data_IF_603102176760
#
_entry.id   IF_603102176760
#
_cell.length_a   1.000
_cell.length_b   1.000
_cell.length_c   1.000
_cell.angle_alpha   90.00
_cell.angle_beta   90.00
_cell.angle_gamma   90.00
#
_symmetry.space_group_name_H-M   'P 1'
#
loop_
_entity.id
_entity.type
_entity.pdbx_description
1 polymer ?
#
# COMPACT_ATOMS: atom_id res chain seq x y z
N UNK A 1 4.39 -15.49 -23.02
CA UNK A 1 4.74 -14.66 -21.72
C UNK A 1 3.36 -15.09 -20.68
N UNK A 2 2.33 -14.49 -21.48
CA UNK A 2 1.24 -14.46 -20.12
C UNK A 2 0.69 -15.65 -20.50
N UNK A 3 0.44 -16.29 -21.81
CA UNK A 3 -0.29 -17.50 -22.01
C UNK A 3 0.90 -18.60 -21.28
N UNK A 4 1.90 -18.52 -21.21
CA UNK A 4 3.01 -19.67 -21.03
C UNK A 4 2.87 -19.82 -19.35
N UNK A 5 2.49 -18.76 -18.78
CA UNK A 5 2.61 -18.15 -16.90
C UNK A 5 1.20 -19.25 -17.03
N UNK A 6 0.30 -18.86 -17.31
CA UNK A 6 -1.17 -19.26 -17.05
C UNK A 6 -0.92 -20.41 -17.52
N UNK A 7 -0.28 -21.49 -18.45
CA UNK A 7 0.12 -23.06 -17.71
C UNK A 7 1.34 -23.60 -16.71
N UNK A 8 1.94 -22.64 -16.60
CA UNK A 8 2.94 -22.87 -15.59
C UNK A 8 2.04 -22.66 -14.42
N UNK A 9 1.27 -22.12 -14.46
CA UNK A 9 0.45 -21.71 -13.04
C UNK A 9 -0.35 -22.51 -12.54
N UNK A 10 -0.92 -23.01 -13.89
CA UNK A 10 -2.26 -24.32 -13.59
C UNK A 10 -1.18 -25.86 -13.16
N UNK A 11 0.02 -26.23 -13.91
CA UNK A 11 0.50 -27.49 -13.40
C UNK A 11 0.78 -27.68 -12.05
N UNK A 12 1.56 -26.30 -11.39
CA UNK A 12 1.88 -26.39 -9.97
C UNK A 12 0.22 -26.10 -9.44
N UNK A 13 -0.56 -25.34 -9.74
CA UNK A 13 -1.71 -26.11 -8.43
C UNK A 13 -2.42 -27.25 -9.01
N UNK A 14 -2.13 -28.21 -10.16
CA UNK A 14 -2.83 -29.53 -10.59
C UNK A 14 -1.85 -30.18 -9.51
N UNK A 15 -0.82 -29.89 -9.15
CA UNK A 15 0.33 -30.94 -8.18
C UNK A 15 0.31 -30.30 -6.88
N UNK A 16 0.16 -29.33 -6.72
CA UNK A 16 -0.52 -28.92 -5.20
C UNK A 16 -1.74 -29.59 -4.63
N UNK A 17 -2.95 -29.71 -5.80
CA UNK A 17 -4.22 -30.44 -5.32
C UNK A 17 -3.58 -31.95 -5.19
N UNK A 18 -2.94 -32.44 -6.20
CA UNK A 18 -2.77 -34.02 -6.24
C UNK A 18 -1.89 -34.19 -5.51
N UNK A 19 -0.86 -34.16 -5.09
CA UNK A 19 0.65 -34.61 -4.09
C UNK A 19 0.32 -33.81 -2.95
N UNK A 20 -0.01 -33.02 -2.26
CA UNK A 20 -0.17 -32.34 -1.17
C UNK A 20 -1.17 -32.45 -0.77
N UNK A 21 -2.45 -32.83 -1.09
CA UNK A 21 -4.38 -32.98 -0.73
C UNK A 21 -4.59 -31.57 -0.23
N UNK A 22 -4.27 -30.00 -0.78
CA UNK A 22 -4.44 -28.91 -0.23
C UNK A 22 -5.87 -28.83 -0.76
N UNK A 23 -6.43 -27.77 0.11
CA UNK A 23 -7.64 -27.71 -0.01
C UNK A 23 -7.65 -26.49 -1.28
N UNK A 24 -9.20 -26.80 -1.96
CA UNK A 24 -9.72 -25.43 -2.77
C UNK A 24 -9.17 -24.34 -2.40
N UNK A 25 -9.46 -24.11 -1.34
CA UNK A 25 -9.43 -22.52 -0.45
C UNK A 25 -8.02 -22.06 -0.63
N UNK A 26 -6.95 -23.26 -0.02
CA UNK A 26 -5.40 -23.02 -0.16
C UNK A 26 -4.98 -22.69 -1.40
N UNK A 27 -5.93 -23.27 -2.52
CA UNK A 27 -5.32 -22.87 -3.74
C UNK A 27 -5.70 -21.93 -4.32
N UNK A 28 -6.74 -21.46 -4.11
CA UNK A 28 -7.28 -20.33 -4.37
C UNK A 28 -6.37 -18.87 -3.80
N UNK A 29 -5.71 -19.00 -2.34
CA UNK A 29 -5.40 -18.36 -1.57
C UNK A 29 -4.10 -18.09 -1.95
N UNK A 30 -3.26 -19.44 -2.32
CA UNK A 30 -1.92 -19.13 -2.52
C UNK A 30 -1.54 -18.52 -3.90
N UNK A 31 -2.82 -18.80 -5.68
CA UNK A 31 -3.31 -17.82 -6.59
C UNK A 31 -3.09 -16.68 -5.99
N UNK A 32 -3.75 -16.19 -5.61
CA UNK A 32 -3.81 -14.67 -5.27
C UNK A 32 -2.76 -14.11 -4.58
N UNK A 33 -2.28 -15.07 -3.79
CA UNK A 33 -0.91 -14.51 -3.45
C UNK A 33 0.36 -14.25 -4.57
N UNK A 34 0.50 -15.43 -5.17
CA UNK A 34 1.42 -15.21 -5.88
C UNK A 34 1.05 -14.44 -6.84
N UNK A 35 -0.09 -13.86 -7.57
CA UNK A 35 -0.53 -12.94 -8.64
C UNK A 35 -0.80 -11.85 -8.16
N UNK A 36 -0.96 -11.72 -7.08
CA UNK A 36 -0.31 -10.37 -6.13
C UNK A 36 1.18 -9.87 -5.86
N UNK A 37 1.96 -10.70 -5.88
CA UNK A 37 3.11 -10.64 -5.62
C UNK A 37 4.00 -10.32 -7.03
N UNK A 38 3.48 -10.95 -8.31
CA UNK A 38 4.09 -10.81 -9.29
C UNK A 38 3.71 -9.39 -10.02
N UNK A 39 2.32 -8.91 -9.97
CA UNK A 39 1.94 -7.22 -10.37
C UNK A 39 2.67 -6.24 -9.18
N UNK A 40 2.92 -6.79 -8.20
CA UNK A 40 3.70 -5.62 -6.93
C UNK A 40 5.28 -5.39 -7.71
N UNK A 41 5.36 -6.74 -7.89
CA UNK A 41 6.80 -6.23 -8.58
C UNK A 41 6.95 -5.82 -9.60
N UNK A 42 6.07 -6.27 -10.42
CA UNK A 42 6.73 -5.42 -11.78
C UNK A 42 6.33 -3.71 -12.04
N UNK A 43 5.02 -3.35 -11.13
CA UNK A 43 5.23 -2.44 -10.51
C UNK A 43 6.23 -1.46 -9.97
N UNK A 44 6.97 -2.05 -9.17
CA UNK A 44 8.41 -1.57 -8.31
C UNK A 44 9.41 -1.83 -9.36
N UNK A 45 9.46 -2.49 -10.36
CA UNK A 45 10.47 -2.08 -11.76
C UNK A 45 9.69 -1.06 -12.31
N UNK A 46 9.11 -0.91 -12.91
CA UNK A 46 8.82 0.21 -13.96
C UNK A 46 8.98 1.40 -13.28
N UNK A 47 8.53 1.57 -11.85
CA UNK A 47 8.45 2.98 -11.66
C UNK A 47 9.68 3.39 -10.43
N UNK A 48 10.61 2.23 -10.06
CA UNK A 48 11.77 2.27 -9.69
C UNK A 48 12.73 2.77 -11.38
N UNK A 49 12.81 2.69 -12.17
CA UNK A 49 12.98 3.13 -13.32
C UNK A 49 13.36 4.06 -13.66
N UNK A 50 11.70 4.75 -13.60
CA UNK A 50 10.98 5.90 -13.82
C UNK A 50 11.61 6.91 -13.10
N UNK A 51 11.03 6.73 -11.85
CA UNK A 51 12.16 7.64 -10.44
C UNK A 51 13.53 7.51 -11.03
N UNK A 52 14.26 6.71 -11.05
CA UNK A 52 15.43 6.60 -11.17
C UNK A 52 15.88 7.59 -12.40
N UNK A 53 15.37 7.51 -13.57
CA UNK A 53 15.48 8.73 -14.63
C UNK A 53 15.48 10.18 -14.33
N UNK A 54 14.53 10.05 -13.70
CA UNK A 54 14.01 11.51 -12.92
C UNK A 54 14.59 12.11 -11.74
N UNK A 55 15.98 11.41 -11.60
CA UNK A 55 16.84 11.84 -10.42
C UNK A 55 16.00 11.36 -8.84
N UNK A 56 14.80 11.20 -8.66
CA UNK A 56 14.12 10.87 -7.52
C UNK A 56 14.12 9.71 -7.11
N UNK A 57 15.09 8.73 -7.42
CA UNK A 57 14.72 7.34 -7.14
C UNK A 57 14.98 7.21 -5.08
N UNK A 58 15.98 7.84 -4.38
CA UNK A 58 15.62 7.88 -2.70
C UNK A 58 14.54 8.19 -2.40
N UNK A 59 13.79 9.32 -2.91
CA UNK A 59 12.68 9.66 -2.38
C UNK A 59 10.91 8.31 -2.52
N UNK A 60 11.63 8.18 -4.13
CA UNK A 60 10.86 6.84 -4.40
C UNK A 60 11.03 5.98 -3.12
N UNK A 61 12.09 4.97 -2.96
CA UNK A 61 11.88 4.25 -2.03
C UNK A 61 11.36 4.65 -0.73
N UNK A 62 11.54 5.37 -0.11
CA UNK A 62 10.65 6.11 0.83
C UNK A 62 9.44 5.89 1.10
N UNK A 63 8.80 6.45 -0.04
CA UNK A 63 7.54 6.67 -0.67
C UNK A 63 6.83 5.35 -0.80
N UNK A 64 7.76 4.42 -1.49
CA UNK A 64 7.60 2.88 -1.78
C UNK A 64 7.51 2.32 -0.39
N UNK A 65 8.52 2.05 0.61
CA UNK A 65 8.25 1.21 1.71
C UNK A 65 7.19 2.10 2.67
N UNK A 66 7.63 3.31 2.73
CA UNK A 66 5.91 3.43 3.67
C UNK A 66 4.65 3.00 3.14
N UNK A 67 4.34 3.26 1.98
CA UNK A 67 3.39 2.94 1.54
C UNK A 67 2.62 1.44 0.84
N UNK A 68 3.88 0.30 0.90
CA UNK A 68 3.65 -1.11 0.90
C UNK A 68 3.44 -1.32 2.11
N UNK A 69 4.25 -1.07 3.45
CA UNK A 69 3.60 -1.34 4.80
C UNK A 69 2.60 -1.12 5.01
N UNK A 70 1.59 0.27 4.47
CA UNK A 70 1.11 0.64 4.80
C UNK A 70 -0.60 0.48 4.51
N UNK A 71 -0.60 -0.48 2.81
CA UNK A 71 -1.36 -1.14 2.31
C UNK A 71 -1.21 -2.29 2.78
N UNK A 72 -0.01 -3.19 3.21
CA UNK A 72 -0.34 -4.65 3.41
C UNK A 72 -0.90 -4.86 4.89
N UNK A 73 -0.46 -3.89 5.82
CA UNK A 73 -0.87 -3.65 7.37
C UNK A 73 -2.68 -3.26 6.86
N UNK A 74 -2.97 -1.79 6.73
CA UNK A 74 -4.02 -1.37 6.99
C UNK A 74 -5.09 -1.51 5.61
N UNK A 75 -4.29 -1.69 4.41
CA UNK A 75 -5.19 -1.97 3.24
C UNK A 75 -5.08 -0.90 2.48
N UNK A 76 -6.14 -0.61 1.30
CA UNK A 76 -6.71 0.34 0.82
C UNK A 76 -7.35 0.38 -0.59
N UNK A 77 -7.78 0.84 -1.73
CA UNK A 77 -8.66 0.55 -2.89
C UNK A 77 -7.94 -0.43 -3.78
N UNK A 78 -8.29 -1.67 -3.59
CA UNK A 78 -8.73 -2.69 -4.45
C UNK A 78 -9.05 -2.65 -6.03
N UNK A 79 -8.57 -2.61 -7.04
CA UNK A 79 -8.70 -2.52 -8.07
C UNK A 79 -9.22 -4.18 -9.14
N UNK A 80 -10.33 -4.20 -9.64
CA UNK A 80 -10.54 -5.44 -10.52
C UNK A 80 -9.39 -5.89 -11.14
N UNK A 81 -8.79 -4.83 -12.28
CA UNK A 81 -7.92 -4.63 -13.82
C UNK A 81 -6.65 -3.95 -12.61
N UNK A 82 -5.72 -4.68 -13.34
CA UNK A 82 -4.22 -4.33 -12.98
C UNK A 82 -3.65 -3.21 -13.49
N UNK A 83 -4.22 -2.63 -14.48
CA UNK A 83 -4.09 -0.85 -15.14
C UNK A 83 -4.41 -0.30 -14.34
N UNK A 84 -5.33 -0.19 -14.03
CA UNK A 84 -6.30 0.97 -13.16
C UNK A 84 -5.39 0.86 -11.41
N UNK A 85 -5.05 -0.18 -11.24
CA UNK A 85 -4.34 0.26 -9.88
C UNK A 85 -3.09 0.33 -10.20
N UNK A 86 -2.32 -0.16 -11.47
CA UNK A 86 -1.26 0.69 -11.96
C UNK A 86 -0.88 2.20 -12.22
N UNK A 87 -2.11 2.74 -12.45
CA UNK A 87 -2.26 4.26 -12.78
C UNK A 87 -2.55 4.76 -11.56
N UNK A 88 -3.58 4.06 -10.65
CA UNK A 88 -3.93 4.84 -9.72
C UNK A 88 -2.51 4.83 -8.39
N UNK A 89 -1.78 3.67 -8.56
CA UNK A 89 -0.37 3.92 -7.55
C UNK A 89 0.86 4.31 -8.23
N UNK A 90 0.75 4.63 -9.44
CA UNK A 90 1.58 5.94 -10.17
C UNK A 90 1.07 7.07 -9.73
N UNK A 91 -0.24 7.29 -10.14
CA UNK A 91 -0.40 9.06 -9.17
C UNK A 91 -0.28 9.34 -7.81
N UNK A 92 -0.65 8.11 -7.00
CA UNK A 92 -0.33 8.70 -5.56
C UNK A 92 0.90 8.81 -5.47
N UNK A 93 2.41 7.68 -6.53
CA UNK A 93 3.79 8.30 -6.00
C UNK A 93 3.74 9.33 -6.96
N UNK A 94 3.56 10.03 -7.83
CA UNK A 94 3.95 11.04 -8.34
C UNK A 94 2.99 11.98 -7.66
N UNK A 95 2.42 12.31 -7.21
CA UNK A 95 1.85 13.21 -6.18
C UNK A 95 3.07 13.17 -4.78
N UNK A 96 3.00 12.19 -4.48
CA UNK A 96 3.91 12.45 -2.96
C UNK A 96 5.27 12.80 -3.23
N UNK A 97 5.89 11.92 -4.27
CA UNK A 97 7.63 12.55 -4.58
C UNK A 97 7.56 13.90 -5.30
N UNK A 98 6.67 14.19 -6.52
CA UNK A 98 6.95 15.31 -6.83
C UNK A 98 5.95 16.48 -6.82
N UNK A 99 4.76 16.44 -6.80
CA UNK A 99 3.85 17.36 -7.41
C UNK A 99 3.60 18.09 -6.20
N UNK A 100 2.82 17.12 -4.74
CA UNK A 100 2.95 17.73 -3.49
C UNK A 100 4.33 18.61 -2.67
N UNK A 101 5.22 17.78 -2.51
CA UNK A 101 6.19 18.64 -1.82
C UNK A 101 6.79 19.83 -2.60
N UNK A 102 6.96 19.87 -4.11
CA UNK A 102 7.30 21.11 -4.73
C UNK A 102 6.03 21.91 -4.58
N UNK A 103 5.18 22.04 -4.62
CA UNK A 103 3.75 23.16 -4.39
C UNK A 103 3.23 23.24 -2.81
N UNK A 104 3.36 22.06 -2.44
CA UNK A 104 3.09 22.87 -0.32
C UNK A 104 4.18 22.13 0.14
N UNK A 105 5.14 23.24 0.41
CA UNK A 105 6.00 22.84 1.90
C UNK A 105 5.36 22.84 3.53
N UNK A 106 5.36 22.07 3.96
CA UNK A 106 4.42 22.14 5.18
C UNK A 106 5.64 21.87 6.54
N UNK A 107 5.57 22.45 7.07
CA UNK A 107 6.30 22.61 8.59
C UNK A 107 6.32 21.52 9.15
N UNK A 108 7.21 21.35 10.39
CA UNK A 108 7.61 19.77 10.73
C UNK A 108 6.69 19.54 11.83
N UNK A 109 6.22 20.46 12.45
CA UNK A 109 5.31 20.66 13.32
C UNK A 109 4.03 20.25 12.87
N UNK A 110 3.52 21.37 11.68
CA UNK A 110 2.04 20.58 11.24
C UNK A 110 2.32 19.29 10.87
N UNK A 111 3.34 18.89 9.87
CA UNK A 111 3.70 17.28 9.36
C UNK A 111 3.30 16.42 10.43
N UNK A 112 3.71 16.55 12.09
CA UNK A 112 3.27 15.80 12.95
C UNK A 112 1.95 15.85 13.30
N UNK A 113 1.38 17.10 13.54
CA UNK A 113 -0.09 17.33 13.60
C UNK A 113 -1.24 16.59 13.13
N UNK A 114 -0.96 16.75 11.77
CA UNK A 114 -1.64 16.22 10.67
C UNK A 114 -1.29 14.33 10.72
N UNK A 115 -0.12 13.73 10.78
CA UNK A 115 0.46 12.69 10.63
C UNK A 115 -0.53 12.07 12.10
N UNK A 116 -0.88 12.67 12.98
CA UNK A 116 -1.58 12.06 14.04
C UNK A 116 -3.00 12.08 14.27
N UNK A 117 -2.91 12.85 12.95
CA UNK A 117 -4.99 12.63 12.85
C UNK A 117 -4.89 11.51 11.78
N UNK A 118 -3.83 11.49 10.91
CA UNK A 118 -3.95 10.73 10.35
C UNK A 118 -3.69 9.17 10.96
N UNK A 119 -2.93 8.93 12.02
CA UNK A 119 -2.69 7.83 12.44
C UNK A 119 -3.90 7.51 13.07
N UNK A 120 -5.07 8.31 13.90
CA UNK A 120 -5.88 7.82 14.49
C UNK A 120 -7.31 7.37 13.72
N UNK A 121 -7.09 8.05 12.56
CA UNK A 121 -8.22 7.67 11.45
C UNK A 121 -7.51 6.17 10.90
N UNK A 122 -6.68 6.44 10.55
CA UNK A 122 -6.50 5.02 10.37
C UNK A 122 -6.50 3.76 11.01
N UNK A 123 -6.47 4.14 12.17
CA UNK A 123 -6.41 3.24 13.32
C UNK A 123 -8.44 2.89 13.48
N UNK A 124 -8.85 4.21 13.41
CA UNK A 124 -9.85 3.66 13.02
C UNK A 124 -10.87 3.04 11.83
N UNK A 125 -10.69 2.93 11.10
CA UNK A 125 -10.92 2.69 9.52
C UNK A 125 -10.26 1.39 9.18
N UNK A 126 -9.12 1.25 9.76
CA UNK A 126 -8.63 0.01 9.14
C UNK A 126 -8.76 -1.33 9.91
N UNK A 127 -8.48 -2.12 9.32
CA UNK A 127 -7.75 -2.47 8.11
C UNK A 127 -9.02 -3.12 7.10
N UNK A 128 -9.05 -2.56 5.84
CA UNK A 128 -9.83 -2.96 5.15
C UNK A 128 -9.35 -4.44 4.04
N UNK A 129 -10.26 -5.73 4.21
CA UNK A 129 -9.42 -6.53 3.21
C UNK A 129 -9.96 -6.33 2.15
N UNK A 130 -9.17 -6.81 1.19
CA UNK A 130 -9.39 -6.82 -0.29
C UNK A 130 -10.84 -7.84 -0.88
N UNK A 131 -12.06 -7.30 -1.50
CA UNK A 131 -13.20 -8.12 -1.75
C UNK A 131 -12.79 -9.57 -2.50
N UNK A 132 -11.34 -10.03 -2.84
CA UNK A 132 -10.69 -11.28 -3.76
C UNK A 132 -10.05 -12.00 -2.47
N UNK A 133 -10.21 -11.29 -1.06
CA UNK A 133 -9.47 -12.14 0.29
C UNK A 133 -10.11 -12.75 1.17
N UNK A 134 -10.08 -13.97 1.21
CA UNK A 134 -10.94 -14.63 1.78
C UNK A 134 -10.74 -13.58 3.28
N UNK A 135 -11.98 -14.17 4.29
CA UNK A 135 -12.14 -12.69 5.25
C UNK A 135 -11.25 -13.08 6.57
N UNK A 136 -10.26 -12.07 6.84
CA UNK A 136 -9.25 -12.45 7.79
C UNK A 136 -9.75 -12.77 8.83
N UNK A 137 -9.09 -13.66 9.88
CA UNK A 137 -9.57 -13.83 11.20
C UNK A 137 -9.34 -12.64 12.35
N UNK A 138 -9.84 -12.54 13.20
CA UNK A 138 -10.04 -11.36 13.93
C UNK A 138 -9.10 -10.79 14.81
N UNK A 139 -8.01 -11.61 15.19
CA UNK A 139 -6.80 -11.58 15.67
C UNK A 139 -6.00 -11.03 14.65
N UNK A 140 -5.94 -11.58 13.23
CA UNK A 140 -5.24 -11.10 11.84
C UNK A 140 -5.48 -9.31 11.85
N UNK A 141 -6.59 -9.14 12.00
CA UNK A 141 -7.56 -7.76 12.09
C UNK A 141 -6.82 -7.12 12.73
N UNK A 142 -6.67 -7.06 14.39
CA UNK A 142 -6.17 -6.67 15.57
C UNK A 142 -4.52 -6.34 15.15
N UNK A 143 -3.66 -7.16 15.14
CA UNK A 143 -2.57 -7.29 14.82
C UNK A 143 -2.10 -6.17 13.32
N UNK A 144 -2.95 -6.39 12.35
CA UNK A 144 -2.33 -5.29 11.00
C UNK A 144 -2.53 -3.82 11.62
N UNK A 145 -4.12 -3.87 12.27
CA UNK A 145 -4.45 -2.41 12.90
C UNK A 145 -3.37 -1.71 13.61
N UNK A 146 -2.88 -2.59 14.54
CA UNK A 146 -1.76 -1.87 15.66
C UNK A 146 -0.50 -1.73 14.91
N UNK A 147 0.18 -2.74 13.42
CA UNK A 147 1.39 -2.88 12.95
C UNK A 147 1.28 -1.33 12.27
N UNK A 148 0.04 -1.22 11.74
CA UNK A 148 -0.08 0.39 10.68
C UNK A 148 0.00 1.40 11.53
N UNK A 149 -0.69 1.72 12.69
CA UNK A 149 -0.54 2.76 13.98
C UNK A 149 0.98 2.73 14.59
N UNK A 150 1.98 1.12 14.69
CA UNK A 150 3.60 1.98 14.56
C UNK A 150 4.12 2.24 13.53
N UNK A 151 3.94 2.01 12.16
CA UNK A 151 4.78 2.54 11.66
C UNK A 151 4.34 3.97 11.17
N UNK A 152 3.24 4.53 11.35
CA UNK A 152 2.86 6.02 11.06
C UNK A 152 3.56 6.65 12.65
N UNK A 153 3.29 6.14 13.38
CA UNK A 153 3.97 6.39 14.98
C UNK A 153 5.31 6.46 14.80
N UNK A 154 6.32 5.46 14.15
CA UNK A 154 7.81 6.15 13.78
C UNK A 154 7.94 6.76 12.98
N UNK A 155 6.98 6.96 11.91
CA UNK A 155 7.41 8.35 11.55
C UNK A 155 7.52 9.63 11.67
N UNK A 156 6.44 9.58 12.63
CA UNK A 156 6.22 11.27 13.51
C UNK A 156 7.37 10.91 14.61
N UNK A 157 7.90 10.04 14.99
CA UNK A 157 9.01 10.18 15.92
C UNK A 157 10.36 10.59 15.11
N UNK A 158 10.43 9.27 14.30
CA UNK A 158 11.75 10.19 13.29
C UNK A 158 11.46 11.66 12.75
N UNK A 159 10.37 12.11 12.55
CA UNK A 159 10.16 13.44 12.22
C UNK A 159 10.92 14.69 13.55
N UNK A 160 10.47 14.36 14.59
CA UNK A 160 10.05 14.77 15.59
C UNK A 160 11.76 15.42 15.88
N UNK A 161 12.94 14.27 15.73
CA UNK A 161 13.96 13.71 16.04
C UNK A 161 15.00 14.73 15.30
N UNK A 162 14.60 14.30 13.66
CA UNK A 162 15.66 14.39 12.75
C UNK A 162 15.10 16.17 11.87
N UNK A 163 13.89 16.59 12.31
CA UNK A 163 13.40 17.91 11.88
C UNK A 163 14.45 18.96 11.53
N UNK A 164 15.09 19.38 12.73
CA UNK A 164 16.60 20.07 12.74
C UNK A 164 17.68 20.00 11.43
N UNK A 165 18.17 18.77 10.39
CA UNK A 165 18.49 18.44 9.45
C UNK A 165 17.82 18.35 8.58
N UNK A 166 17.92 19.62 7.39
CA UNK A 166 17.58 20.18 6.22
C UNK A 166 17.93 19.03 5.16
N UNK A 167 18.87 18.18 5.43
CA UNK A 167 19.09 16.81 4.56
C UNK A 167 17.82 15.88 4.66
N UNK A 168 17.20 15.63 5.54
CA UNK A 168 15.89 15.10 6.02
C UNK A 168 14.59 15.77 5.05
N UNK A 169 14.55 16.85 4.94
CA UNK A 169 13.16 18.08 4.96
C UNK A 169 12.89 17.11 3.51
N UNK A 170 13.10 16.83 2.47
CA UNK A 170 12.92 16.72 1.33
C UNK A 170 11.98 15.08 1.44
N UNK A 171 12.45 14.11 2.10
CA UNK A 171 11.71 12.78 2.73
C UNK A 171 10.72 12.86 3.76
N UNK A 172 11.03 14.05 4.70
CA UNK A 172 9.89 14.34 5.57
C UNK A 172 8.87 14.96 5.25
N UNK A 173 8.55 15.84 3.60
CA UNK A 173 7.74 15.42 2.68
C UNK A 173 7.05 14.97 2.24
N UNK A 174 7.99 14.15 1.29
CA UNK A 174 7.45 12.95 0.50
C UNK A 174 7.20 12.04 1.51
N UNK A 175 7.35 11.38 3.10
CA UNK A 175 6.73 10.45 3.66
C UNK A 175 5.65 10.65 4.19
N UNK A 176 5.31 12.27 4.20
CA UNK A 176 4.20 12.87 5.06
C UNK A 176 2.92 12.44 4.17
N UNK A 177 3.41 13.52 2.62
CA UNK A 177 2.01 13.22 2.09
C UNK A 177 1.67 11.90 1.28
N UNK A 178 3.00 11.19 1.22
CA UNK A 178 2.09 9.06 1.25
C UNK A 178 1.48 8.72 2.23
N UNK A 179 1.83 9.63 3.33
CA UNK A 179 0.46 9.25 4.93
C UNK A 179 -0.84 9.84 4.28
N UNK A 180 -0.67 10.73 4.16
CA UNK A 180 -1.87 11.42 3.67
C UNK A 180 -2.93 10.98 2.21
N UNK A 181 -2.25 10.77 1.79
CA UNK A 181 -2.56 10.31 0.44
C UNK A 181 -3.31 8.63 0.70
N UNK A 182 -2.27 7.97 1.43
CA UNK A 182 -2.79 6.66 1.90
C UNK A 182 -4.31 6.92 2.56
N UNK A 183 -4.39 7.50 4.00
CA UNK A 183 -5.47 8.11 4.33
C UNK A 183 -7.20 8.14 3.38
N UNK A 184 -6.51 9.21 2.85
CA UNK A 184 -7.52 9.34 1.71
C UNK A 184 -7.77 8.35 0.89
N UNK A 185 -6.98 7.19 0.46
CA UNK A 185 -7.31 6.30 -0.36
C UNK A 185 -8.12 5.56 0.57
N UNK A 186 -7.57 5.19 1.53
CA UNK A 186 -8.06 3.79 3.10
C UNK A 186 -10.07 4.90 2.97
N UNK A 187 -10.02 6.22 3.15
CA UNK A 187 -11.23 6.64 3.21
C UNK A 187 -12.50 6.68 2.36
N UNK A 188 -11.88 6.84 1.38
CA UNK A 188 -12.65 6.13 -0.43
C UNK A 188 -12.81 4.91 -0.21
N UNK A 189 -12.06 3.78 -0.12
CA UNK A 189 -12.12 2.76 0.04
C UNK A 189 -13.63 2.01 1.23
N UNK A 190 -13.54 2.92 1.89
CA UNK A 190 -14.46 2.36 3.43
C UNK A 190 -15.94 3.02 2.67
N UNK A 191 -16.05 3.86 2.02
CA UNK A 191 -17.32 4.53 1.28
C UNK A 191 -17.81 3.46 0.59
N UNK A 192 -16.77 3.05 -0.53
CA UNK A 192 -17.29 2.15 -2.01
C UNK A 192 -17.73 0.70 -1.02
N UNK A 193 -17.02 0.54 0.08
CA UNK A 193 -17.76 -0.81 0.65
C UNK A 193 -18.78 -0.71 1.06
N UNK A 194 -19.16 0.19 1.48
CA UNK A 194 -20.18 0.38 2.14
C UNK A 194 -21.39 0.54 1.16
N UNK A 195 -21.43 1.11 0.06
CA UNK A 195 -22.41 1.29 -0.94
C UNK A 195 -22.27 0.08 -2.02
N UNK A 196 -21.62 -0.54 -1.70
CA UNK A 196 -21.65 -2.16 -2.52
C UNK A 196 -22.61 -3.10 -1.74
N UNK A 197 -22.08 -2.75 -0.07
CA UNK A 197 -22.72 -3.89 0.85
C UNK A 197 -24.67 -3.07 0.85
N UNK A 198 -24.85 -1.80 0.56
CA UNK A 198 -26.23 -1.00 0.82
C UNK A 198 -26.71 -1.44 -1.00
N UNK A 199 -26.69 -1.78 -1.70
CA UNK A 199 -26.57 -2.39 -2.97
C UNK A 199 -27.13 -3.32 -3.19
N UNK A 200 -26.42 -4.94 -1.97
CA UNK A 200 -26.19 -6.27 -2.39
C UNK A 200 -27.58 -6.88 -1.65
#
# INVERSE_FOLDING_TARGET
MAAEWRINMQSLIDELKDEYGYSSYDIAMVKYVLTSIFYEFSKLIIFGIFFGFLGYFKSFLVSLILLLFLRINIGGIHCKHYITCFLLTFVVLFSSIILLPKLLFVAPILIIFICTICMIINYKIGPIASPFRPSPDSILIKKCRNTGFVIIFIFIIFVSFFHKFSLFDTYFQVGFWTIVLHTAQLFIAKISKKEECANA
#
